data_IF_380518990103
#
_entry.id   IF_380518990103
#
_cell.length_a   1.000
_cell.length_b   1.000
_cell.length_c   1.000
_cell.angle_alpha   90.00
_cell.angle_beta   90.00
_cell.angle_gamma   90.00
#
_symmetry.space_group_name_H-M   'P 1'
#
loop_
_entity.id
_entity.type
_entity.pdbx_description
1 polymer ?
#
# COMPACT_ATOMS: atom_id res chain seq x y z
N UNK A 1 26.79 2.62 -7.38
CA UNK A 1 26.07 2.03 -7.98
C UNK A 1 24.75 1.82 -6.87
N UNK A 2 24.03 2.36 -6.15
CA UNK A 2 23.47 2.48 -5.15
C UNK A 2 21.94 2.58 -5.27
N UNK A 3 21.37 3.04 -6.32
CA UNK A 3 20.19 3.46 -6.93
C UNK A 3 19.23 2.72 -7.49
N UNK A 4 19.41 1.04 -7.53
CA UNK A 4 18.96 -0.21 -7.84
C UNK A 4 17.70 -0.77 -7.17
N UNK A 5 18.33 -0.66 -5.87
CA UNK A 5 17.76 -1.82 -4.91
C UNK A 5 16.68 -0.86 -4.10
N UNK A 6 16.25 0.39 -3.82
CA UNK A 6 14.88 0.64 -3.28
C UNK A 6 13.95 0.54 -4.29
N UNK A 7 14.15 0.49 -5.65
CA UNK A 7 12.83 0.58 -7.37
C UNK A 7 12.45 -0.98 -7.03
N UNK A 8 12.77 -1.89 -6.33
CA UNK A 8 12.28 -3.19 -5.93
C UNK A 8 10.90 -3.44 -5.20
N UNK A 9 11.34 -3.14 -4.37
CA UNK A 9 10.36 -2.87 -3.70
C UNK A 9 8.87 -2.70 -3.84
N UNK A 10 8.13 -1.43 -4.68
CA UNK A 10 7.34 -1.29 -5.21
C UNK A 10 6.60 -2.67 -5.98
N UNK A 11 7.54 -3.21 -6.90
CA UNK A 11 7.05 -4.51 -7.51
C UNK A 11 6.63 -5.41 -7.13
N UNK A 12 7.53 -6.11 -5.84
CA UNK A 12 7.27 -7.09 -5.02
C UNK A 12 6.14 -6.75 -4.08
N UNK A 13 5.66 -5.50 -4.12
CA UNK A 13 4.45 -5.32 -3.33
C UNK A 13 3.31 -6.06 -4.22
N UNK A 14 3.17 -5.07 -5.46
CA UNK A 14 2.53 -5.50 -6.93
C UNK A 14 2.05 -7.21 -6.64
N UNK A 15 2.98 -7.75 -6.81
CA UNK A 15 3.26 -9.40 -7.33
C UNK A 15 2.21 -9.83 -5.81
N UNK A 16 2.76 -9.14 -4.83
CA UNK A 16 1.64 -10.04 -3.79
C UNK A 16 0.32 -9.23 -3.65
N UNK A 17 0.24 -8.29 -4.35
CA UNK A 17 -1.28 -8.25 -4.48
C UNK A 17 -2.16 -9.09 -5.48
N UNK A 18 -1.33 -9.23 -6.77
CA UNK A 18 -1.76 -9.79 -7.65
C UNK A 18 -2.26 -11.54 -7.10
N UNK A 19 -1.24 -11.73 -5.75
CA UNK A 19 -1.45 -12.97 -5.41
C UNK A 19 -2.08 -13.55 -4.64
N UNK A 20 -2.86 -12.32 -4.16
CA UNK A 20 -3.98 -12.19 -2.75
C UNK A 20 -5.42 -11.88 -3.54
N UNK A 21 -5.23 -11.62 -4.79
CA UNK A 21 -6.34 -11.32 -4.99
C UNK A 21 -7.60 -10.14 -4.54
N UNK A 22 -6.65 -8.76 -4.62
CA UNK A 22 -6.68 -7.69 -4.31
C UNK A 22 -7.13 -7.05 -5.75
N UNK A 23 -6.35 -7.40 -6.63
CA UNK A 23 -6.47 -7.05 -8.11
C UNK A 23 -6.60 -8.12 -8.61
N UNK A 24 -7.65 -8.03 -9.93
CA UNK A 24 -7.92 -9.10 -11.08
C UNK A 24 -8.56 -8.29 -11.92
N UNK A 25 -7.66 -7.82 -13.36
CA UNK A 25 -7.61 -6.76 -14.19
C UNK A 25 -9.06 -7.63 -15.22
N UNK A 26 -10.04 -7.35 -15.18
CA UNK A 26 -11.00 -8.17 -16.15
C UNK A 26 -12.36 -8.03 -15.63
N UNK A 27 -12.56 -8.09 -14.21
CA UNK A 27 -14.00 -8.78 -13.50
C UNK A 27 -14.93 -7.29 -13.13
N UNK A 28 -15.09 -6.81 -13.91
CA UNK A 28 -15.93 -5.86 -13.64
C UNK A 28 -17.52 -5.25 -12.98
N UNK A 29 -17.86 -7.19 -12.92
CA UNK A 29 -19.42 -6.89 -12.49
C UNK A 29 -19.38 -7.80 -10.54
N UNK A 30 -17.96 -7.64 -9.75
CA UNK A 30 -17.90 -7.99 -8.85
C UNK A 30 -18.60 -7.01 -7.88
N UNK A 31 -19.26 -7.70 -6.72
CA UNK A 31 -20.11 -6.78 -5.82
C UNK A 31 -18.32 -5.89 -4.80
N UNK A 32 -18.48 -4.70 -4.61
CA UNK A 32 -17.67 -3.98 -4.08
C UNK A 32 -16.80 -4.55 -2.68
N UNK A 33 -16.25 -4.85 -2.39
CA UNK A 33 -15.70 -5.49 -1.31
C UNK A 33 -14.59 -4.15 -0.66
N UNK A 34 -15.41 -3.89 0.62
CA UNK A 34 -14.87 -2.79 1.29
C UNK A 34 -13.83 -3.06 1.47
N UNK A 35 -12.52 -4.26 1.99
CA UNK A 35 -12.02 -4.65 2.94
C UNK A 35 -10.97 -4.05 1.84
N UNK A 36 -11.32 -5.09 0.60
CA UNK A 36 -10.23 -5.22 -0.64
C UNK A 36 -10.20 -3.88 -1.21
N UNK A 37 -11.00 -2.95 -0.94
CA UNK A 37 -11.10 -2.17 -2.53
C UNK A 37 -10.59 -0.78 -1.56
N UNK A 38 -10.96 -0.42 -0.44
CA UNK A 38 -10.76 0.67 0.66
C UNK A 38 -9.39 0.51 1.59
N UNK A 39 -9.46 -0.85 1.69
CA UNK A 39 -8.24 -1.17 2.51
C UNK A 39 -6.67 0.03 2.73
N UNK A 40 -6.52 0.13 1.65
CA UNK A 40 -4.71 0.52 1.16
C UNK A 40 -5.15 2.26 1.52
N UNK A 41 -6.42 2.90 1.37
CA UNK A 41 -6.81 4.36 1.80
C UNK A 41 -6.36 4.27 3.24
N UNK A 42 -7.09 3.23 4.11
CA UNK A 42 -7.02 3.36 5.29
C UNK A 42 -5.35 3.03 5.90
N UNK A 43 -4.24 1.57 5.08
CA UNK A 43 -3.28 1.44 5.27
C UNK A 43 -2.30 2.79 5.30
N UNK A 44 -2.55 3.46 4.16
CA UNK A 44 -1.87 4.88 3.72
C UNK A 44 -2.28 6.17 4.84
N UNK A 45 -3.15 6.37 5.08
CA UNK A 45 -3.50 7.10 6.63
C UNK A 45 -2.59 6.68 7.49
N UNK A 46 -3.05 5.59 7.98
CA UNK A 46 -2.28 4.90 9.06
C UNK A 46 -0.68 5.09 8.95
N UNK A 47 0.37 5.16 7.75
CA UNK A 47 1.11 5.02 7.77
C UNK A 47 1.52 6.74 7.98
N UNK A 48 0.66 7.75 7.08
CA UNK A 48 1.04 9.22 7.16
C UNK A 48 0.78 9.30 8.69
N UNK A 49 -0.17 9.20 9.57
CA UNK A 49 -0.39 9.30 10.88
C UNK A 49 0.91 8.22 11.85
N UNK A 50 1.46 7.67 11.50
CA UNK A 50 2.44 7.19 12.18
C UNK A 50 3.65 8.11 12.05
N UNK A 51 3.97 8.80 10.49
CA UNK A 51 5.16 9.45 10.12
C UNK A 51 4.78 10.79 10.61
N UNK A 52 3.85 10.92 10.80
CA UNK A 52 3.70 12.54 11.55
C UNK A 52 4.03 12.75 13.07
N UNK A 53 3.62 11.39 13.83
CA UNK A 53 3.89 11.20 15.26
C UNK A 53 5.30 11.30 14.91
N UNK A 54 6.24 10.56 14.54
CA UNK A 54 7.66 10.51 14.69
C UNK A 54 7.68 11.61 14.39
N UNK A 55 7.60 12.18 13.16
CA UNK A 55 8.39 13.54 12.92
C UNK A 55 8.20 14.55 13.89
N UNK A 56 7.06 14.38 14.81
CA UNK A 56 6.55 16.11 16.11
C UNK A 56 7.40 15.13 17.00
N UNK A 57 7.44 14.09 17.20
CA UNK A 57 8.07 13.47 18.57
C UNK A 57 10.35 13.80 18.06
N UNK A 58 10.13 13.71 17.64
CA UNK A 58 11.92 14.11 17.18
C UNK A 58 12.18 15.40 17.36
N UNK A 59 11.11 16.36 16.63
CA UNK A 59 11.05 18.20 16.54
C UNK A 59 11.18 18.47 17.87
N UNK A 60 10.73 17.78 19.24
CA UNK A 60 10.69 18.29 20.57
C UNK A 60 12.36 18.45 21.21
#
# INVERSE_FOLDING_TARGET
MAGRRLLRWPNRWADWFEKRGVYVPGEDNRVVDPWRDWGWVIVIWLAGLAVFILVFAIAV
#
